data_IF_685013338258
#
_entry.id   IF_685013338258
#
_cell.length_a   1.000
_cell.length_b   1.000
_cell.length_c   1.000
_cell.angle_alpha   90.00
_cell.angle_beta   90.00
_cell.angle_gamma   90.00
#
_symmetry.space_group_name_H-M   'P 1'
#
loop_
_entity.id
_entity.type
_entity.pdbx_description
1 polymer ?
#
# COMPACT_ATOMS: atom_id res chain seq x y z
N UNK A 1 -3.16 3.72 -38.10
CA UNK A 1 -3.66 3.87 -36.95
C UNK A 1 -5.33 3.55 -37.15
N UNK A 2 -5.92 3.26 -38.17
CA UNK A 2 -7.11 2.64 -38.36
C UNK A 2 -7.32 1.53 -37.77
N UNK A 3 -5.89 0.46 -38.11
CA UNK A 3 -5.81 -0.80 -37.93
C UNK A 3 -5.90 -1.27 -36.04
N UNK A 4 -5.22 0.10 -35.53
CA UNK A 4 -4.95 -0.37 -34.27
C UNK A 4 -6.53 -0.23 -33.51
N UNK A 5 -7.17 0.74 -33.68
CA UNK A 5 -8.46 1.66 -33.31
C UNK A 5 -9.35 0.22 -33.76
N UNK A 6 -9.94 -0.03 -34.70
CA UNK A 6 -10.43 -1.13 -34.87
C UNK A 6 -9.84 -2.40 -33.92
N UNK A 7 -8.94 -2.71 -34.22
CA UNK A 7 -8.48 -3.79 -33.50
C UNK A 7 -9.12 -3.55 -31.14
N UNK A 8 -8.62 -2.56 -31.06
CA UNK A 8 -9.52 -2.25 -29.76
C UNK A 8 -10.31 -2.31 -29.94
N UNK A 9 -11.54 -2.42 -30.86
CA UNK A 9 -12.98 -2.40 -30.57
C UNK A 9 -13.28 -4.17 -30.84
N UNK A 10 -12.31 -4.82 -31.28
CA UNK A 10 -12.55 -6.25 -31.42
C UNK A 10 -12.15 -6.95 -30.29
N UNK A 11 -10.72 -6.81 -29.56
CA UNK A 11 -10.28 -6.87 -28.80
C UNK A 11 -9.87 -5.98 -27.68
N UNK A 12 -10.07 -5.47 -26.85
CA UNK A 12 -9.73 -4.36 -25.72
C UNK A 12 -8.09 -4.31 -25.66
N UNK A 13 -7.60 -5.29 -25.36
CA UNK A 13 -6.62 -5.69 -24.39
C UNK A 13 -5.36 -5.95 -25.33
N UNK A 14 -5.58 -6.77 -26.53
CA UNK A 14 -4.31 -6.84 -27.54
C UNK A 14 -3.89 -5.22 -28.12
N UNK A 15 -5.32 -4.92 -28.84
CA UNK A 15 -5.33 -3.51 -29.71
C UNK A 15 -4.52 -2.38 -28.68
N UNK A 16 -5.16 -2.19 -27.47
CA UNK A 16 -4.11 -1.20 -26.75
C UNK A 16 -2.81 -1.49 -26.72
N UNK A 17 -2.55 -3.14 -26.08
CA UNK A 17 -0.43 -3.23 -26.62
C UNK A 17 0.09 -3.11 -28.05
N UNK A 18 -1.31 -2.89 -28.97
CA UNK A 18 -0.69 -2.57 -30.26
C UNK A 18 -0.27 -1.29 -30.61
N UNK A 19 -1.49 -0.80 -29.79
CA UNK A 19 -1.36 1.19 -30.14
C UNK A 19 -0.07 1.62 -29.31
N UNK A 20 0.31 0.85 -27.75
CA UNK A 20 1.00 1.69 -27.21
C UNK A 20 2.69 1.14 -27.51
N UNK A 21 2.91 0.13 -28.35
CA UNK A 21 4.03 -0.50 -28.44
C UNK A 21 3.94 0.51 -30.33
N UNK A 22 3.35 1.35 -30.83
CA UNK A 22 3.51 2.03 -32.03
C UNK A 22 4.56 3.57 -31.92
N UNK A 23 5.15 3.75 -32.48
CA UNK A 23 6.13 4.63 -31.85
C UNK A 23 5.16 5.62 -31.92
N UNK A 24 4.15 6.08 -33.03
CA UNK A 24 3.42 7.21 -33.34
C UNK A 24 2.22 7.59 -31.77
N UNK A 25 2.10 6.37 -30.68
CA UNK A 25 1.71 6.89 -29.69
C UNK A 25 2.14 7.67 -28.66
N UNK A 26 3.30 8.16 -28.87
CA UNK A 26 4.47 9.52 -28.42
C UNK A 26 3.44 11.06 -28.92
N UNK A 27 3.13 10.98 -30.22
CA UNK A 27 2.70 12.12 -31.14
C UNK A 27 1.09 11.99 -30.89
N UNK A 28 0.21 12.19 -30.51
CA UNK A 28 -0.89 12.01 -29.86
C UNK A 28 -1.11 12.47 -28.89
N UNK A 29 -2.18 13.26 -29.04
CA UNK A 29 -3.10 13.63 -27.74
C UNK A 29 -3.62 12.90 -26.98
N UNK A 30 -2.98 12.77 -25.42
CA UNK A 30 -3.09 11.67 -24.44
C UNK A 30 -4.99 11.93 -24.32
N UNK A 31 -5.23 13.10 -24.44
CA UNK A 31 -6.90 13.37 -23.84
C UNK A 31 -8.01 12.84 -24.97
N UNK A 32 -7.74 13.18 -26.32
CA UNK A 32 -8.48 12.56 -27.52
C UNK A 32 -8.18 10.99 -27.40
N UNK A 33 -7.34 9.83 -27.00
CA UNK A 33 -6.88 8.87 -27.19
C UNK A 33 -7.89 8.71 -25.59
N UNK A 34 -8.20 9.27 -25.03
CA UNK A 34 -8.53 8.35 -23.56
C UNK A 34 -10.15 8.83 -24.13
N UNK A 35 -10.66 10.01 -24.15
CA UNK A 35 -12.03 10.02 -24.26
C UNK A 35 -12.72 8.65 -25.68
N UNK A 36 -11.60 8.60 -26.84
CA UNK A 36 -11.75 7.33 -27.40
C UNK A 36 -11.96 5.91 -26.58
N UNK A 37 -11.37 5.90 -25.46
CA UNK A 37 -10.87 4.94 -24.98
C UNK A 37 -12.23 4.62 -23.78
N UNK A 38 -12.26 5.43 -23.71
CA UNK A 38 -13.54 5.52 -22.08
C UNK A 38 -15.26 4.63 -23.15
N UNK A 39 -15.80 4.88 -24.27
CA UNK A 39 -16.18 4.30 -25.14
C UNK A 39 -16.20 2.46 -24.95
N UNK A 40 -15.06 2.08 -24.70
CA UNK A 40 -14.85 0.54 -24.41
C UNK A 40 -14.91 -0.57 -23.44
N UNK A 41 -13.70 0.18 -22.66
CA UNK A 41 -13.70 -0.77 -21.57
C UNK A 41 -12.68 -0.13 -20.43
N UNK A 42 -12.77 0.15 -19.07
CA UNK A 42 -11.95 0.79 -18.14
C UNK A 42 -10.49 0.30 -18.18
N UNK A 43 -10.70 -1.16 -18.36
CA UNK A 43 -9.26 -2.08 -18.45
C UNK A 43 -7.89 -1.81 -19.48
N UNK A 44 -8.64 -0.87 -20.43
CA UNK A 44 -7.75 -0.61 -21.62
C UNK A 44 -7.77 0.92 -21.31
N UNK A 45 -8.41 1.99 -20.66
CA UNK A 45 -8.10 2.86 -19.99
C UNK A 45 -6.76 3.11 -19.50
N UNK A 46 -7.04 1.90 -17.86
CA UNK A 46 -6.28 2.06 -17.37
C UNK A 46 -4.31 1.33 -17.77
N UNK A 47 -4.96 0.63 -18.79
CA UNK A 47 -3.81 0.03 -19.25
C UNK A 47 -2.72 1.21 -20.01
N UNK A 48 -3.57 2.37 -20.40
CA UNK A 48 -2.86 3.22 -21.03
C UNK A 48 -2.64 4.20 -20.33
N UNK A 49 -3.20 4.95 -18.98
CA UNK A 49 -2.93 5.88 -18.16
C UNK A 49 -1.42 5.06 -17.57
N UNK A 50 -1.51 3.66 -17.06
CA UNK A 50 -0.48 3.01 -16.63
C UNK A 50 1.29 3.34 -17.49
N UNK A 51 0.80 2.95 -19.15
CA UNK A 51 1.90 3.40 -19.99
C UNK A 51 2.10 5.11 -19.92
N UNK A 52 1.38 6.16 -19.81
CA UNK A 52 1.37 7.30 -19.52
C UNK A 52 2.13 7.96 -18.20
N UNK A 53 1.94 7.35 -16.99
CA UNK A 53 2.56 7.32 -16.20
C UNK A 53 4.21 6.78 -15.59
N UNK A 54 4.22 5.58 -16.53
CA UNK A 54 5.04 4.59 -15.90
C UNK A 54 5.91 5.33 -17.40
N UNK A 55 5.77 4.98 -18.79
CA UNK A 55 7.02 5.39 -19.79
C UNK A 55 6.70 6.37 -19.74
N UNK A 56 6.22 6.62 -20.25
CA UNK A 56 5.95 8.56 -20.69
C UNK A 56 6.61 9.58 -19.13
N UNK A 57 6.27 9.07 -18.28
CA UNK A 57 6.65 9.69 -17.05
C UNK A 57 5.89 11.29 -16.97
N UNK A 58 4.76 11.14 -17.51
CA UNK A 58 3.65 12.34 -17.39
C UNK A 58 3.53 12.88 -16.12
N UNK A 59 3.68 13.97 -15.89
CA UNK A 59 4.28 14.98 -14.87
C UNK A 59 2.48 15.56 -14.49
N UNK A 60 1.36 15.09 -15.37
CA UNK A 60 0.03 15.73 -15.20
C UNK A 60 -0.53 15.17 -14.22
N UNK A 61 -0.85 15.20 -12.89
CA UNK A 61 -1.68 15.24 -11.91
C UNK A 61 -2.67 14.56 -12.04
N UNK A 62 -3.65 14.71 -12.99
CA UNK A 62 -5.11 14.02 -13.16
C UNK A 62 -4.81 12.82 -13.89
N UNK A 63 -4.22 12.16 -14.83
CA UNK A 63 -3.96 11.27 -14.71
C UNK A 63 -3.22 9.76 -14.23
N UNK A 64 -2.84 10.49 -13.07
CA UNK A 64 -2.78 9.64 -11.68
C UNK A 64 -3.16 9.48 -11.03
N UNK A 65 -4.33 10.63 -10.83
CA UNK A 65 -5.46 10.64 -9.65
C UNK A 65 -6.62 9.59 -10.82
N UNK A 66 -6.43 9.80 -11.80
CA UNK A 66 -7.95 8.72 -12.62
C UNK A 66 -7.17 7.15 -12.62
N UNK A 67 -5.96 7.28 -12.42
CA UNK A 67 -5.12 5.92 -12.52
C UNK A 67 -5.54 5.17 -11.12
N UNK A 68 -5.23 6.00 -10.33
CA UNK A 68 -5.21 5.44 -8.54
C UNK A 68 -6.89 5.22 -8.36
N UNK A 69 -7.69 6.03 -8.90
CA UNK A 69 -9.62 5.89 -8.72
C UNK A 69 -9.89 4.63 -9.42
N UNK A 70 -8.94 4.53 -10.57
CA UNK A 70 -9.34 3.06 -11.37
C UNK A 70 -9.25 1.88 -10.87
N UNK A 71 -8.08 2.24 -9.80
CA UNK A 71 -8.05 0.82 -9.22
C UNK A 71 -8.14 0.44 -8.18
N UNK A 72 -8.96 1.68 -7.60
CA UNK A 72 -10.08 1.21 -6.58
C UNK A 72 -11.39 1.16 -6.71
N UNK A 73 -12.03 1.80 -7.84
CA UNK A 73 -13.00 0.78 -8.77
C UNK A 73 -13.34 -0.46 -9.05
N UNK A 74 -11.96 -0.70 -9.90
CA UNK A 74 -11.60 -2.69 -9.47
C UNK A 74 -11.58 -3.29 -8.58
N UNK A 75 -11.32 -2.76 -7.01
CA UNK A 75 -11.30 -3.13 -5.97
C UNK A 75 -12.80 -3.08 -5.44
N UNK A 76 -13.44 -2.07 -5.60
CA UNK A 76 -15.02 -2.21 -5.15
C UNK A 76 -15.85 -3.09 -6.02
N UNK A 77 -15.51 -3.38 -7.24
CA UNK A 77 -16.37 -3.94 -8.00
C UNK A 77 -15.73 -5.33 -7.91
N UNK A 78 -14.67 -5.95 -7.90
CA UNK A 78 -14.54 -7.62 -7.13
C UNK A 78 -15.06 -7.62 -5.46
N UNK A 79 -14.76 -6.58 -4.65
CA UNK A 79 -15.73 -6.99 -3.53
C UNK A 79 -17.31 -6.98 -3.77
N UNK A 80 -18.28 -6.17 -4.59
CA UNK A 80 -19.28 -6.86 -4.78
C UNK A 80 -19.59 -7.52 -5.47
N UNK A 81 -18.80 -8.52 -6.32
CA UNK A 81 -19.04 -9.54 -6.74
C UNK A 81 -18.74 -10.89 -6.08
N UNK A 82 -17.65 -10.74 -5.05
CA UNK A 82 -17.26 -11.44 -4.08
C UNK A 82 -18.09 -11.01 -3.08
N UNK A 83 -18.05 -12.09 -1.59
CA UNK A 83 -18.32 -11.84 -0.48
C UNK A 83 -16.90 -11.58 0.10
N UNK A 84 -16.51 -10.21 -0.70
CA UNK A 84 -15.38 -9.52 -0.51
C UNK A 84 -14.64 -9.09 1.07
N UNK A 85 -16.32 -8.08 1.60
CA UNK A 85 -16.12 -7.45 2.89
C UNK A 85 -15.79 -8.71 3.94
N UNK A 86 -16.35 -9.44 3.78
CA UNK A 86 -16.00 -11.00 5.00
C UNK A 86 -15.05 -10.98 4.56
N UNK A 87 -14.32 -11.32 3.44
CA UNK A 87 -13.37 -11.98 3.14
C UNK A 87 -11.94 -10.85 3.50
N UNK A 88 -12.08 -9.70 3.47
CA UNK A 88 -11.03 -8.27 3.90
C UNK A 88 -10.89 -8.68 5.77
N UNK A 89 -12.41 -8.64 6.17
CA UNK A 89 -12.38 -8.70 8.00
C UNK A 89 -11.51 -10.11 8.52
N UNK A 90 -11.72 -11.22 7.47
CA UNK A 90 -10.82 -12.43 7.76
C UNK A 90 -9.36 -12.30 7.30
N UNK A 91 -8.89 -11.59 6.45
CA UNK A 91 -7.31 -11.17 6.43
C UNK A 91 -7.08 -10.41 7.35
N UNK A 92 -7.68 -9.16 7.66
CA UNK A 92 -7.18 -8.69 9.23
C UNK A 92 -7.04 -9.39 10.18
N UNK A 93 -8.11 -10.41 10.85
CA UNK A 93 -8.11 -11.13 11.72
C UNK A 93 -7.37 -12.05 11.87
N UNK A 94 -6.27 -12.36 10.51
CA UNK A 94 -5.59 -13.79 10.23
C UNK A 94 -4.03 -12.71 10.14
N UNK A 95 -4.22 -11.78 9.97
CA UNK A 95 -2.86 -11.23 10.34
C UNK A 95 -2.85 -10.78 11.91
N UNK A 96 -3.62 -10.51 12.86
CA UNK A 96 -3.90 -10.25 14.32
C UNK A 96 -3.53 -11.35 14.88
N UNK A 97 -4.10 -12.85 14.57
CA UNK A 97 -3.63 -13.83 15.06
C UNK A 97 -2.18 -14.28 15.29
N UNK A 98 -1.33 -13.72 13.66
CA UNK A 98 -0.06 -14.44 13.61
C UNK A 98 0.48 -13.43 14.48
N UNK A 99 0.06 -12.04 14.45
CA UNK A 99 1.27 -11.14 14.99
C UNK A 99 1.36 -11.78 16.49
N UNK A 100 3.00 -12.17 16.79
CA UNK A 100 3.32 -12.69 17.83
C UNK A 100 4.28 -11.16 18.57
N UNK A 101 3.66 -10.44 19.84
CA UNK A 101 4.52 -9.75 20.43
C UNK A 101 5.84 -9.91 21.17
N UNK A 102 5.88 -11.28 21.34
CA UNK A 102 7.29 -11.76 21.78
C UNK A 102 7.98 -13.08 20.53
N UNK A 103 8.41 -12.29 19.59
CA UNK A 103 9.31 -13.38 19.02
C UNK A 103 10.28 -13.84 19.65
N UNK A 104 10.16 -15.32 20.12
CA UNK A 104 10.76 -16.31 20.46
C UNK A 104 12.25 -16.33 19.19
N UNK A 105 13.40 -15.83 20.25
CA UNK A 105 14.49 -16.08 19.20
C UNK A 105 14.66 -16.71 17.55
N UNK A 106 14.45 -17.82 17.79
CA UNK A 106 14.47 -19.32 17.08
C UNK A 106 13.28 -19.71 16.05
N UNK A 107 11.52 -18.57 16.18
CA UNK A 107 10.66 -19.55 15.24
C UNK A 107 10.66 -18.41 13.98
N UNK A 108 10.29 -18.87 12.85
CA UNK A 108 9.98 -18.35 11.36
C UNK A 108 9.50 -16.82 11.49
N UNK A 109 10.03 -15.78 11.38
CA UNK A 109 10.00 -14.66 10.90
C UNK A 109 8.96 -13.83 10.51
N UNK A 110 7.48 -14.46 11.33
CA UNK A 110 6.43 -13.74 11.05
C UNK A 110 5.80 -12.02 11.93
N UNK A 111 6.71 -12.28 12.86
CA UNK A 111 6.60 -11.14 13.84
C UNK A 111 7.25 -9.53 13.20
N UNK A 112 8.33 -9.84 12.61
CA UNK A 112 8.75 -8.76 11.33
C UNK A 112 7.65 -8.30 10.09
N UNK A 113 6.62 -8.77 9.88
CA UNK A 113 6.10 -8.90 8.48
C UNK A 113 4.90 -7.58 8.97
N UNK A 114 5.13 -6.12 7.67
CA UNK A 114 4.54 -5.48 7.78
C UNK A 114 2.72 -6.24 7.26
N UNK A 115 1.66 -5.05 7.35
CA UNK A 115 0.49 -6.19 7.05
C UNK A 115 0.32 -6.56 5.49
N UNK A 116 1.02 -5.33 4.74
CA UNK A 116 1.48 -5.37 3.23
C UNK A 116 2.63 -6.61 2.90
N UNK A 117 3.48 -6.92 3.86
CA UNK A 117 4.57 -8.10 3.44
C UNK A 117 3.28 -9.52 3.58
N UNK A 118 2.88 -9.39 4.45
CA UNK A 118 1.64 -10.85 4.85
C UNK A 118 1.14 -10.74 3.68
N UNK A 119 0.53 -9.96 3.20
CA UNK A 119 -0.12 -9.63 1.59
C UNK A 119 0.58 -10.10 0.76
N UNK A 120 1.31 -10.00 0.58
CA UNK A 120 2.09 -10.28 -0.90
C UNK A 120 2.65 -11.64 -0.85
N UNK A 121 3.38 -12.23 0.92
CA UNK A 121 3.47 -13.05 1.11
C UNK A 121 2.03 -14.54 1.04
N UNK A 122 1.49 -14.44 1.98
CA UNK A 122 0.63 -15.91 2.33
C UNK A 122 -0.50 -15.56 1.14
N UNK A 123 -1.03 -14.55 0.74
CA UNK A 123 -1.79 -14.24 0.20
C UNK A 123 -2.62 -13.73 -1.23
N UNK A 124 -1.18 -13.48 -1.62
CA UNK A 124 -1.15 -13.26 -3.14
C UNK A 124 -1.86 -14.09 -4.48
N UNK A 125 -2.60 -14.91 -4.15
CA UNK A 125 -3.01 -16.17 -4.87
C UNK A 125 -4.61 -15.45 -5.03
N UNK A 126 -5.18 -14.65 -4.09
CA UNK A 126 -6.31 -14.00 -3.93
C UNK A 126 -6.54 -12.62 -4.74
N UNK A 127 -7.36 -12.90 -5.97
CA UNK A 127 -7.73 -11.84 -7.13
C UNK A 127 -7.72 -10.32 -6.42
N UNK A 128 -8.38 -9.91 -5.13
CA UNK A 128 -8.53 -8.98 -4.48
C UNK A 128 -7.13 -8.42 -3.98
N UNK A 129 -6.57 -9.53 -3.25
CA UNK A 129 -5.22 -9.08 -2.84
C UNK A 129 -4.04 -8.52 -4.25
N UNK A 130 -4.38 -8.73 -4.94
CA UNK A 130 -3.37 -8.93 -6.17
C UNK A 130 -3.83 -7.39 -6.55
N UNK A 131 -5.13 -6.60 -6.72
CA UNK A 131 -5.18 -5.73 -6.92
C UNK A 131 -5.22 -4.40 -5.82
N UNK A 132 -5.17 -4.77 -4.84
CA UNK A 132 -5.01 -4.28 -3.43
C UNK A 132 -3.35 -3.77 -3.62
N UNK A 133 -2.63 -4.87 -3.50
CA UNK A 133 -1.34 -4.55 -4.02
C UNK A 133 -0.67 -3.86 -5.21
N UNK A 134 -1.17 -3.90 -6.19
CA UNK A 134 -0.99 -3.02 -7.37
C UNK A 134 -1.53 -1.98 -6.90
N UNK A 135 -2.59 -1.42 -6.13
CA UNK A 135 -2.95 0.00 -6.34
C UNK A 135 -2.19 0.28 -5.08
N UNK A 136 -1.52 -0.21 -3.71
CA UNK A 136 -0.95 0.51 -3.15
C UNK A 136 0.79 0.27 -3.63
N UNK A 137 0.91 -0.16 -4.30
CA UNK A 137 2.43 -0.25 -4.76
C UNK A 137 2.80 1.29 -6.06
N UNK A 138 0.94 1.63 -6.45
CA UNK A 138 0.81 2.72 -7.41
C UNK A 138 0.64 3.83 -6.67
N UNK A 139 0.10 4.23 -5.46
CA UNK A 139 0.11 5.21 -4.44
C UNK A 139 1.27 5.30 -3.67
N UNK A 140 2.37 4.25 -3.32
CA UNK A 140 3.78 4.45 -2.48
C UNK A 140 4.62 5.05 -4.20
N UNK A 141 4.18 4.64 -5.02
CA UNK A 141 5.17 5.61 -5.95
C UNK A 141 5.16 6.34 -6.52
N UNK A 142 3.89 6.68 -6.93
CA UNK A 142 3.86 8.52 -7.67
C UNK A 142 3.33 9.01 -6.03
N UNK A 143 3.52 10.25 -6.54
CA UNK A 143 3.39 11.14 -5.53
C UNK A 143 2.46 12.62 -6.36
N UNK A 144 2.02 12.18 -7.57
CA UNK A 144 1.15 13.64 -8.05
C UNK A 144 0.20 13.61 -8.10
N UNK A 145 -0.74 12.26 -7.67
CA UNK A 145 -1.85 12.51 -7.74
C UNK A 145 -2.47 12.98 -6.77
N UNK A 146 -4.03 13.96 -7.10
CA UNK A 146 -4.57 14.68 -5.96
C UNK A 146 -5.05 13.62 -4.48
N UNK A 147 -4.67 13.84 -3.70
CA UNK A 147 -4.78 12.97 -1.98
C UNK A 147 -6.80 13.56 -2.01
N UNK A 148 -6.90 14.42 -2.10
CA UNK A 148 -8.27 14.39 -1.51
C UNK A 148 -9.14 13.86 -2.46
N UNK A 149 -9.02 13.62 -3.90
CA UNK A 149 -10.04 13.02 -4.77
C UNK A 149 -9.82 11.53 -4.72
N UNK A 150 -8.74 11.17 -4.52
CA UNK A 150 -8.02 9.73 -4.30
C UNK A 150 -9.10 9.32 -2.59
N UNK A 151 -8.38 10.05 -1.93
CA UNK A 151 -9.02 9.40 -0.70
C UNK A 151 -10.45 9.53 -0.73
N UNK A 152 -11.34 10.33 -1.52
CA UNK A 152 -12.94 10.42 -1.72
C UNK A 152 -12.91 8.87 -2.38
N UNK A 153 -12.61 8.56 -3.17
CA UNK A 153 -12.47 7.40 -3.89
C UNK A 153 -12.65 5.97 -3.04
N UNK A 154 -11.33 5.92 -2.40
CA UNK A 154 -11.25 4.83 -1.24
C UNK A 154 -11.84 4.70 -0.21
N UNK A 155 -12.56 5.74 0.34
CA UNK A 155 -13.55 5.54 1.00
C UNK A 155 -14.84 5.23 0.73
N UNK A 156 -15.58 5.66 -0.70
CA UNK A 156 -16.27 4.84 -1.19
C UNK A 156 -16.66 3.10 -1.57
N UNK A 157 -15.39 3.23 -2.17
CA UNK A 157 -14.75 1.97 -2.73
C UNK A 157 -14.43 0.64 -1.22
N UNK A 158 -14.39 0.67 0.14
CA UNK A 158 -15.13 0.11 1.05
C UNK A 158 -13.51 0.45 2.44
N UNK A 159 -13.17 -0.51 2.81
CA UNK A 159 -12.32 -0.83 3.93
C UNK A 159 -10.70 -1.31 3.48
N UNK A 160 -10.48 -0.01 2.87
CA UNK A 160 -8.62 0.13 2.13
C UNK A 160 -7.86 0.94 3.57
N UNK A 161 -7.74 0.10 4.81
CA UNK A 161 -7.13 1.20 5.27
C UNK A 161 -5.78 1.60 5.12
N UNK A 162 -4.98 0.12 4.46
CA UNK A 162 -3.57 0.68 4.37
C UNK A 162 -3.28 1.79 3.19
N UNK A 163 -4.43 1.70 1.84
CA UNK A 163 -4.36 2.25 1.06
C UNK A 163 -4.59 4.03 1.28
N UNK A 164 -5.64 3.81 2.30
CA UNK A 164 -6.13 5.18 2.94
C UNK A 164 -4.97 5.62 3.88
N UNK A 165 -4.36 4.99 5.00
CA UNK A 165 -2.94 5.57 5.18
C UNK A 165 -1.61 5.82 4.60
N UNK A 166 -1.73 5.52 3.84
CA UNK A 166 -0.80 6.37 2.34
C UNK A 166 -1.51 7.44 1.85
N UNK A 167 -2.17 7.63 1.73
CA UNK A 167 -3.02 9.11 1.00
C UNK A 167 -3.19 9.95 2.25
N UNK A 168 -3.64 9.65 3.44
CA UNK A 168 -3.38 10.70 4.86
C UNK A 168 -1.87 11.18 4.71
N UNK A 169 -0.77 10.01 4.93
CA UNK A 169 0.75 10.66 4.49
C UNK A 169 0.62 11.80 3.65
N UNK A 170 -0.11 11.83 2.19
CA UNK A 170 0.08 12.96 1.73
C UNK A 170 -0.50 13.96 1.56
N UNK A 171 -1.80 13.89 2.81
CA UNK A 171 -2.60 15.31 2.85
C UNK A 171 -2.32 15.54 4.32
N UNK A 172 -0.66 15.11 4.92
CA UNK A 172 -0.54 15.43 6.53
C UNK A 172 -1.21 15.49 7.51
N UNK A 173 -1.81 14.53 7.33
CA UNK A 173 -2.65 13.29 8.24
C UNK A 173 -2.40 12.42 9.03
N UNK A 174 -0.99 12.98 9.44
CA UNK A 174 0.11 11.55 10.23
C UNK A 174 -0.82 10.33 11.58
N UNK A 175 -1.57 11.79 11.97
CA UNK A 175 -2.27 11.23 13.62
C UNK A 175 -3.38 9.73 12.92
N UNK A 176 -4.06 10.41 12.02
CA UNK A 176 -5.40 9.79 11.73
C UNK A 176 -4.64 8.42 10.79
N UNK A 177 -3.09 8.38 10.13
CA UNK A 177 -2.93 7.53 9.89
C UNK A 177 -2.22 6.08 10.30
N UNK A 178 -0.93 6.66 11.51
CA UNK A 178 -0.79 5.93 12.49
C UNK A 178 -1.93 5.55 13.54
N UNK A 179 -3.31 6.12 13.79
CA UNK A 179 -4.27 5.48 14.67
C UNK A 179 -4.57 4.31 13.78
N UNK A 180 -4.99 4.60 12.82
CA UNK A 180 -5.47 3.63 11.59
C UNK A 180 -4.13 2.10 11.26
N UNK A 181 -3.48 2.25 11.38
CA UNK A 181 -2.07 1.49 11.66
C UNK A 181 -2.23 0.65 13.21
N UNK A 182 -2.29 1.54 14.14
CA UNK A 182 -1.80 0.61 15.71
C UNK A 182 -3.17 -0.01 16.15
N UNK A 183 -4.44 0.83 15.73
CA UNK A 183 -5.34 0.44 16.53
C UNK A 183 -6.79 -0.56 15.69
N UNK A 184 -6.51 -0.37 14.43
CA UNK A 184 -7.86 -1.07 13.11
C UNK A 184 -6.80 -2.25 12.55
N UNK A 185 -4.92 -1.95 12.31
CA UNK A 185 -4.57 -3.55 11.69
C UNK A 185 -3.48 -3.85 12.77
N UNK A 186 -3.71 -3.18 13.65
CA UNK A 186 -1.91 -3.78 14.67
C UNK A 186 -0.84 -3.81 13.76
N UNK A 187 -0.86 -3.24 12.95
CA UNK A 187 0.65 -3.52 12.24
C UNK A 187 1.63 -2.23 12.17
N UNK A 188 2.21 -2.95 13.85
CA UNK A 188 3.38 -2.02 14.11
C UNK A 188 4.15 -1.78 12.91
N UNK A 189 5.16 -2.73 12.66
CA UNK A 189 5.83 -2.31 12.07
C UNK A 189 5.93 -1.64 10.63
N UNK A 190 4.71 -1.66 10.41
CA UNK A 190 3.78 -0.73 9.32
C UNK A 190 4.12 0.74 9.83
N UNK A 191 3.72 0.87 10.56
CA UNK A 191 3.86 2.35 11.52
C UNK A 191 5.12 2.81 11.74
N UNK A 192 6.11 2.04 12.19
CA UNK A 192 7.30 2.20 12.06
C UNK A 192 8.00 2.38 11.18
N UNK A 193 7.62 1.66 9.94
CA UNK A 193 8.28 1.99 8.38
C UNK A 193 7.76 3.14 7.88
N UNK A 194 6.06 3.53 8.15
CA UNK A 194 5.46 4.77 7.95
C UNK A 194 6.60 6.13 8.50
N UNK A 195 6.69 6.31 9.32
CA UNK A 195 7.73 7.07 10.73
C UNK A 195 9.23 7.53 9.68
N UNK A 196 9.73 5.97 9.71
CA UNK A 196 10.93 6.06 9.27
C UNK A 196 11.15 6.57 7.65
N UNK A 197 9.60 6.86 6.73
CA UNK A 197 9.45 7.20 5.50
C UNK A 197 8.75 8.27 5.49
N UNK A 198 8.64 9.14 6.09
CA UNK A 198 7.78 10.49 6.43
C UNK A 198 6.76 10.24 5.89
N UNK A 199 6.23 9.56 5.98
CA UNK A 199 4.55 9.10 5.79
C UNK A 199 4.72 8.41 4.21
N UNK A 200 5.39 7.91 3.67
CA UNK A 200 5.34 7.60 2.15
C UNK A 200 5.04 6.15 2.26
N UNK A 201 5.60 5.51 2.85
CA UNK A 201 5.26 4.31 2.89
C UNK A 201 4.69 3.23 3.94
N UNK A 202 4.05 1.95 3.90
CA UNK A 202 3.43 1.46 5.16
C UNK A 202 4.05 -0.08 5.09
N UNK A 203 5.09 -0.33 4.17
CA UNK A 203 5.31 -1.58 3.95
C UNK A 203 6.33 -1.82 2.54
N UNK A 204 7.11 -2.66 2.50
CA UNK A 204 7.85 -3.11 0.88
C UNK A 204 7.00 -4.23 0.49
N UNK A 205 6.85 -4.09 -0.75
CA UNK A 205 6.34 -4.93 -1.51
C UNK A 205 7.29 -5.64 -2.32
N UNK A 206 7.67 -7.05 -1.91
CA UNK A 206 9.30 -8.02 -2.25
C UNK A 206 9.19 -7.70 -4.07
N UNK A 207 10.05 -6.76 -4.57
CA UNK A 207 9.86 -7.12 -6.35
C UNK A 207 10.89 -8.72 -6.38
N UNK A 208 10.67 -9.02 -7.13
CA UNK A 208 10.90 -10.50 -7.13
C UNK A 208 12.93 -10.67 -7.18
N UNK A 209 13.47 -11.02 -6.35
CA UNK A 209 14.58 -10.84 -5.61
C UNK A 209 15.40 -10.09 -4.46
N UNK A 210 14.95 -10.92 -3.52
CA UNK A 210 15.89 -11.05 -2.44
C UNK A 210 16.84 -12.82 -2.36
N UNK A 211 17.57 -11.95 -1.69
CA UNK A 211 19.09 -13.11 -1.44
C UNK A 211 18.35 -13.91 0.52
N UNK A 212 18.52 -14.95 0.81
CA UNK A 212 17.99 -15.54 1.62
C UNK A 212 18.83 -14.64 3.02
N UNK A 213 18.17 -14.15 4.19
CA UNK A 213 19.11 -13.22 5.25
C UNK A 213 19.00 -14.11 6.43
N UNK A 214 19.65 -14.85 6.95
CA UNK A 214 20.68 -14.82 7.91
C UNK A 214 20.34 -14.07 9.49
N UNK A 215 19.83 -14.73 10.93
CA UNK A 215 19.94 -13.92 11.57
C UNK A 215 21.63 -13.46 11.68
N UNK A 216 21.44 -12.15 12.67
CA UNK A 216 22.39 -11.79 13.43
C UNK A 216 22.12 -10.50 13.72
N UNK A 217 22.33 -9.87 15.14
CA UNK A 217 22.18 -8.37 15.07
C UNK A 217 23.31 -7.93 14.94
N UNK A 218 23.69 -7.56 13.90
CA UNK A 218 24.46 -6.38 12.60
C UNK A 218 23.73 -5.54 12.22
N UNK A 219 23.97 -4.05 12.48
CA UNK A 219 23.39 -3.11 11.64
C UNK A 219 22.07 -3.43 10.24
N UNK A 220 21.01 -3.63 10.92
CA UNK A 220 20.44 -3.26 9.51
C UNK A 220 20.48 -2.06 8.76
N UNK A 221 20.28 -2.89 7.28
CA UNK A 221 20.32 -1.90 6.46
C UNK A 221 18.80 -1.37 6.46
N UNK A 222 18.80 -0.21 6.93
CA UNK A 222 17.65 0.92 6.88
C UNK A 222 17.91 0.98 5.22
N UNK A 223 16.50 0.91 4.81
CA UNK A 223 17.01 2.07 3.49
C UNK A 223 17.88 3.14 3.56
N UNK A 224 18.32 2.63 2.51
CA UNK A 224 19.47 3.62 2.00
C UNK A 224 19.28 4.66 2.85
N UNK A 225 19.75 5.12 4.45
CA UNK A 225 19.70 6.36 4.57
C UNK A 225 19.97 7.29 3.81
N UNK A 226 19.31 8.27 3.10
CA UNK A 226 19.71 9.07 1.99
C UNK A 226 20.88 9.88 2.33
N UNK A 227 22.04 9.86 2.40
CA UNK A 227 23.07 10.18 3.41
C UNK A 227 23.39 12.12 3.32
N UNK A 228 22.16 12.83 2.54
CA UNK A 228 22.01 13.55 2.14
C UNK A 228 20.32 14.24 2.72
N UNK A 229 19.91 13.64 4.03
CA UNK A 229 18.73 13.57 4.24
C UNK A 229 18.38 15.25 4.69
N UNK A 230 17.65 16.28 4.26
CA UNK A 230 17.55 17.63 4.57
C UNK A 230 16.82 17.86 5.57
N UNK A 231 17.34 18.94 6.65
CA UNK A 231 17.05 19.10 7.86
C UNK A 231 15.92 18.83 8.43
N UNK A 232 14.91 19.62 7.02
CA UNK A 232 13.33 19.46 7.61
C UNK A 232 12.72 18.23 7.18
N UNK A 233 13.26 17.05 6.28
CA UNK A 233 13.05 15.90 6.91
C UNK A 233 13.03 15.12 7.88
N UNK A 234 14.04 15.51 8.46
CA UNK A 234 14.47 14.67 10.02
C UNK A 234 13.34 15.35 11.22
N UNK A 235 13.49 16.53 10.98
CA UNK A 235 12.49 16.90 11.93
C UNK A 235 11.35 16.39 11.30
N UNK A 236 10.70 16.29 10.80
CA UNK A 236 9.48 16.04 10.10
C UNK A 236 9.05 14.08 11.10
N UNK A 237 10.16 13.96 10.66
CA UNK A 237 10.63 12.38 11.04
C UNK A 237 10.35 12.33 12.81
N UNK A 238 11.20 12.88 13.09
CA UNK A 238 10.92 13.11 14.35
C UNK A 238 9.59 13.41 15.48
N UNK A 239 9.00 14.36 14.68
CA UNK A 239 7.48 14.79 15.22
C UNK A 239 6.40 13.43 14.57
N UNK A 240 7.12 12.67 13.36
CA UNK A 240 6.18 11.21 13.44
C UNK A 240 6.43 9.96 14.70
N UNK A 241 7.66 10.13 14.99
CA UNK A 241 8.16 9.01 16.07
C UNK A 241 7.69 9.88 17.26
N UNK A 242 7.67 11.02 17.72
CA UNK A 242 6.48 11.21 18.91
C UNK A 242 4.93 11.25 18.67
N UNK A 243 4.18 11.35 17.48
CA UNK A 243 3.22 11.16 17.59
C UNK A 243 3.06 9.38 18.07
N UNK A 244 3.86 8.44 16.96
CA UNK A 244 3.57 7.19 17.30
C UNK A 244 4.01 6.25 18.73
N UNK A 245 4.67 7.59 19.41
CA UNK A 245 5.09 7.05 21.06
C UNK A 245 3.82 7.29 21.66
N UNK A 246 3.33 8.69 21.51
CA UNK A 246 2.12 8.89 22.37
C UNK A 246 0.85 7.86 22.27
N UNK A 247 0.86 7.86 20.87
CA UNK A 247 0.09 6.72 19.92
C UNK A 247 -0.36 5.30 21.06
N UNK A 248 0.95 4.83 21.08
CA UNK A 248 1.74 4.12 22.09
C UNK A 248 0.93 3.73 23.43
N UNK A 249 1.55 4.93 23.89
CA UNK A 249 1.12 4.85 25.50
C UNK A 249 0.03 5.19 25.39
N UNK A 250 -1.04 5.62 24.54
CA UNK A 250 -2.54 5.52 24.59
C UNK A 250 -3.14 4.44 24.74
N UNK A 251 -2.60 3.17 24.23
CA UNK A 251 -2.87 1.75 23.99
C UNK A 251 -2.93 0.99 25.13
N UNK A 252 -4.00 1.71 26.39
CA UNK A 252 -5.13 1.57 27.19
C UNK A 252 -4.77 -0.52 27.10
N UNK A 253 -4.31 -1.37 27.74
CA UNK A 253 -4.10 -2.55 28.42
C UNK A 253 -5.09 -3.59 27.73
N UNK A 254 -5.81 -3.03 26.53
CA UNK A 254 -6.65 -4.03 25.66
C UNK A 254 -6.12 -5.11 24.85
N UNK A 255 -4.71 -5.01 24.35
CA UNK A 255 -3.89 -5.45 23.50
C UNK A 255 -2.99 -6.54 25.18
N UNK A 256 -2.91 -6.00 26.07
CA UNK A 256 -2.42 -6.98 27.25
C UNK A 256 -3.64 -8.51 27.90
N UNK A 257 -4.73 -8.00 27.66
CA UNK A 257 -5.98 -8.52 28.03
C UNK A 257 -6.45 -9.49 26.70
N UNK A 258 -5.32 -10.35 26.10
CA UNK A 258 -5.54 -11.23 24.93
C UNK A 258 -4.88 -12.18 25.32
N UNK A 259 -4.18 -12.49 26.51
CA UNK A 259 -3.91 -13.80 27.01
C UNK A 259 -3.72 -13.66 28.45
N UNK A 260 -4.66 -15.00 28.85
CA UNK A 260 -4.44 -15.50 30.22
C UNK A 260 -3.22 -15.05 30.85
N UNK A 261 -2.69 -14.44 31.91
CA UNK A 261 -1.59 -14.65 32.75
C UNK A 261 -1.26 -15.77 33.22
N UNK A 262 -0.93 -16.62 32.71
CA UNK A 262 -0.33 -18.45 32.78
C UNK A 262 0.73 -17.84 32.61
N UNK A 263 1.67 -16.77 33.94
CA UNK A 263 3.11 -16.58 34.14
C UNK A 263 3.73 -16.15 35.37
N UNK A 264 3.60 -16.85 36.77
CA UNK A 264 3.80 -16.42 37.40
C UNK A 264 4.96 -15.45 37.43
N UNK A 265 4.94 -14.16 38.44
CA UNK A 265 5.58 -12.93 38.42
C UNK A 265 6.29 -13.86 39.35
N UNK A 266 7.57 -13.97 39.16
CA UNK A 266 8.42 -14.76 40.09
C UNK A 266 9.08 -13.25 40.65
N UNK A 267 8.50 -12.98 41.57
CA UNK A 267 9.09 -11.48 42.40
C UNK A 267 10.51 -12.11 42.70
N UNK A 268 11.85 -11.98 42.41
CA UNK A 268 12.88 -11.98 43.17
C UNK A 268 12.92 -10.80 44.11
N UNK A 269 12.27 -10.58 45.32
CA UNK A 269 12.53 -10.13 46.64
C UNK A 269 14.14 -10.10 46.99
N UNK A 270 15.01 -9.41 46.44
CA UNK A 270 16.39 -9.09 47.28
C UNK A 270 15.86 -8.72 48.21
N UNK A 271 16.48 -9.64 49.76
CA UNK A 271 16.31 -9.48 51.02
C UNK A 271 17.80 -10.63 51.55
#
# INVERSE_FOLDING_TARGET
>A
MHYAWWLTQQSPTDGIEVFIRSPKAKDMDPDEVLEKLEGLNNQVVQTYLDYLVTKLKSQNPEYHTRLACSYANDIQDEMKASNGLESFRELVNDFKSNINPYPLKDDSDLSHYTFVGYLSTKKSHLRLVQLRLSLIRFLQKSSLYLPEIVMETLTKAGPLDIEKCIVYGKLGMHKESLDMLIHQLSDFVGAETYCVTNGHSIGVIPSAGIPARSSSLAEKPLPPIDENMSPEKIEERHILFTMLFNIYLSINDRYLNLYPTTGQLILCKNS
#
